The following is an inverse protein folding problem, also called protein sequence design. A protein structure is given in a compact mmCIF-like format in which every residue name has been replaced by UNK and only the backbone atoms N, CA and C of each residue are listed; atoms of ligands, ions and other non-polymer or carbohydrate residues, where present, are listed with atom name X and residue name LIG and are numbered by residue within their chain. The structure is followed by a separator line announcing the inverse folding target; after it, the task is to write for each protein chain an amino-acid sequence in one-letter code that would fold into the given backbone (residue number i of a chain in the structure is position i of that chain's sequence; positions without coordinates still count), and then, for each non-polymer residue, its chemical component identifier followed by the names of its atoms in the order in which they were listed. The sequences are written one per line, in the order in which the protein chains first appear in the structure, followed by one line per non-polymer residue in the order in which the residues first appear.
data_IF_103429161068
#
_entry.id   IF_103429161068
#
_cell.length_a   1.000
_cell.length_b   1.000
_cell.length_c   1.000
_cell.angle_alpha   90.00
_cell.angle_beta   90.00
_cell.angle_gamma   90.00
#
_symmetry.space_group_name_H-M   'P 1'
#
loop_
_entity.id
_entity.type
_entity.pdbx_description
1 polymer ?
#
# COMPACT_ATOMS: atom_id res chain seq x y z
N UNK A 1 2.59 6.71 -10.16
CA UNK A 1 1.90 6.71 -8.67
C UNK A 1 2.20 8.50 -8.73
N UNK A 2 2.84 9.49 -8.97
CA UNK A 2 2.75 10.66 -8.43
C UNK A 2 1.71 11.59 -9.07
N UNK A 3 0.34 10.98 -10.24
CA UNK A 3 -0.42 11.53 -10.83
C UNK A 3 -1.25 11.61 -10.07
N UNK A 4 -1.58 11.23 -8.48
CA UNK A 4 -2.41 11.71 -7.61
C UNK A 4 -2.54 12.81 -6.60
N UNK A 5 -0.64 12.84 -5.77
CA UNK A 5 -0.76 13.39 -5.41
C UNK A 5 -0.94 15.13 -6.38
N UNK A 6 0.50 15.17 -7.51
CA UNK A 6 -0.13 16.52 -8.31
C UNK A 6 -1.34 16.90 -8.51
N UNK A 7 -2.30 15.43 -9.35
CA UNK A 7 -3.82 16.39 -9.68
C UNK A 7 -4.68 17.53 -8.41
N UNK A 8 -4.32 16.46 -6.98
CA UNK A 8 -4.73 17.38 -5.66
C UNK A 8 -3.92 18.49 -5.50
N UNK A 9 -2.97 18.64 -5.55
CA UNK A 9 -1.81 19.69 -5.39
C UNK A 9 -2.80 20.94 -6.70
N UNK A 10 -2.66 20.39 -7.73
CA UNK A 10 -3.39 21.68 -8.51
C UNK A 10 -4.44 21.90 -8.33
N UNK A 11 -5.40 21.01 -7.92
CA UNK A 11 -6.87 21.04 -7.49
C UNK A 11 -7.26 22.03 -6.63
N UNK A 12 -6.45 22.16 -5.42
CA UNK A 12 -6.76 22.69 -4.26
C UNK A 12 -5.95 23.34 -3.47
N UNK A 13 -4.92 23.75 -4.75
CA UNK A 13 -4.02 24.94 -4.65
C UNK A 13 -2.88 24.73 -3.65
N UNK A 14 -2.39 23.58 -3.66
CA UNK A 14 -1.84 22.90 -2.41
C UNK A 14 -0.43 22.67 -2.97
N UNK A 15 0.89 22.34 -2.38
CA UNK A 15 2.27 22.09 -3.04
C UNK A 15 2.38 20.59 -2.64
N UNK A 16 2.51 20.32 -3.76
CA UNK A 16 3.36 18.97 -4.36
C UNK A 16 3.67 18.08 -3.20
N UNK A 17 4.93 18.51 -2.63
CA UNK A 17 5.37 18.11 -1.13
C UNK A 17 4.77 17.89 -0.52
N UNK A 18 3.42 18.87 -0.16
CA UNK A 18 2.63 18.64 1.10
C UNK A 18 1.71 17.01 1.00
N UNK A 19 1.34 16.80 -0.64
CA UNK A 19 0.11 16.08 -0.92
C UNK A 19 1.41 14.74 -1.08
N UNK A 20 2.41 14.66 -1.29
CA UNK A 20 3.39 13.60 -1.25
C UNK A 20 3.66 13.22 0.09
N UNK A 21 3.42 13.86 1.04
CA UNK A 21 3.80 13.27 2.51
C UNK A 21 2.36 12.68 2.75
N UNK A 22 1.42 13.55 2.75
CA UNK A 22 0.29 12.50 3.07
C UNK A 22 -0.39 11.72 2.07
N UNK A 23 0.13 11.19 0.76
CA UNK A 23 0.39 9.99 -0.18
C UNK A 23 0.73 9.18 0.85
N UNK A 24 2.27 9.36 1.65
CA UNK A 24 3.58 8.39 1.84
C UNK A 24 2.61 8.26 3.22
N UNK A 25 1.89 8.93 4.02
CA UNK A 25 0.72 8.43 5.12
C UNK A 25 -0.02 7.53 4.65
N UNK A 26 -0.69 7.80 4.11
CA UNK A 26 -1.55 6.57 3.68
C UNK A 26 -0.65 5.29 3.49
N UNK A 27 -0.19 5.22 2.51
CA UNK A 27 0.78 3.87 2.43
C UNK A 27 1.38 3.10 3.25
N UNK A 28 1.80 4.19 4.19
CA UNK A 28 1.69 3.73 5.90
C UNK A 28 1.21 2.89 6.44
N UNK A 29 -0.58 3.62 6.43
CA UNK A 29 -1.91 2.90 7.06
C UNK A 29 -2.15 1.53 6.54
N UNK A 30 -2.08 1.89 4.94
CA UNK A 30 -2.49 0.84 4.28
C UNK A 30 -1.66 -0.79 4.41
N UNK A 31 -0.30 -0.82 4.67
CA UNK A 31 0.64 -1.37 4.60
C UNK A 31 0.40 -2.02 6.03
N UNK A 32 0.39 -1.28 6.88
CA UNK A 32 -0.17 -1.72 8.49
C UNK A 32 -0.80 -2.01 8.46
N UNK A 33 -2.03 -2.11 7.97
CA UNK A 33 -3.65 -2.65 7.87
C UNK A 33 -3.53 -4.01 7.15
N UNK A 34 -2.79 -4.05 5.97
CA UNK A 34 -2.53 -5.48 5.62
C UNK A 34 -2.02 -6.38 6.43
N UNK A 35 -0.53 -5.70 6.67
CA UNK A 35 0.34 -7.31 7.74
C UNK A 35 -0.51 -7.06 8.76
N UNK A 36 -1.12 -6.33 9.76
CA UNK A 36 -1.94 -6.28 10.91
C UNK A 36 -2.41 -6.91 10.24
N UNK A 37 -3.81 -7.50 9.49
CA UNK A 37 -4.62 -8.59 9.35
C UNK A 37 -4.11 -9.68 9.02
N UNK A 38 -3.30 -9.80 8.55
CA UNK A 38 -2.37 -11.01 7.80
C UNK A 38 -1.66 -11.78 9.40
N UNK A 39 -0.97 -11.14 9.63
CA UNK A 39 -0.42 -11.56 10.80
C UNK A 39 -1.39 -11.94 12.61
N UNK A 40 -2.48 -11.32 12.60
CA UNK A 40 -4.03 -11.78 13.04
C UNK A 40 -4.45 -12.87 12.74
N UNK A 41 -4.45 -12.62 11.71
CA UNK A 41 -4.80 -14.28 10.83
C UNK A 41 -4.01 -15.43 10.79
N UNK A 42 -2.92 -15.30 11.19
CA UNK A 42 -1.98 -16.52 11.10
C UNK A 42 -1.98 -16.64 12.41
N UNK A 43 -1.91 -16.16 13.21
CA UNK A 43 -2.02 -16.36 15.19
C UNK A 43 -3.26 -17.07 15.49
N UNK A 44 -4.35 -16.40 14.67
CA UNK A 44 -6.05 -16.80 15.35
C UNK A 44 -6.19 -17.96 14.71
N UNK A 45 -6.31 -18.32 12.93
CA UNK A 45 -6.97 -18.98 12.38
C UNK A 45 -6.68 -20.10 12.39
N UNK A 46 -7.19 -21.32 12.59
CA UNK A 46 -7.39 -22.70 12.73
C UNK A 46 -7.01 -23.33 11.43
N UNK A 47 -7.96 -23.02 10.20
CA UNK A 47 -7.59 -23.30 9.43
C UNK A 47 -6.14 -22.95 8.09
N UNK A 48 -5.71 -21.84 8.77
CA UNK A 48 -4.12 -21.55 8.14
C UNK A 48 -3.19 -22.34 9.29
N UNK A 49 -3.22 -23.22 10.00
CA UNK A 49 -2.75 -24.41 10.56
C UNK A 49 -2.54 -25.62 9.43
N UNK A 50 -3.61 -25.54 9.06
CA UNK A 50 -3.64 -26.96 8.82
C UNK A 50 -3.29 -27.31 7.46
N UNK A 51 -2.59 -25.89 6.54
CA UNK A 51 -1.62 -25.89 5.54
C UNK A 51 -0.31 -26.51 5.76
N UNK A 52 0.34 -26.87 4.87
CA UNK A 52 1.52 -27.58 4.71
C UNK A 52 3.04 -26.78 5.20
N UNK A 53 2.40 -25.68 4.68
CA UNK A 53 3.66 -23.90 4.27
C UNK A 53 3.05 -23.14 6.27
N UNK A 54 2.60 -23.78 6.62
CA UNK A 54 2.02 -23.12 8.17
C UNK A 54 3.31 -22.47 8.92
N UNK A 55 3.80 -23.07 9.20
CA UNK A 55 5.66 -22.41 9.74
C UNK A 55 6.57 -21.59 9.13
N UNK A 56 6.14 -21.87 7.60
CA UNK A 56 6.93 -20.61 6.56
C UNK A 56 5.73 -19.47 7.26
N UNK A 57 4.64 -19.06 6.78
CA UNK A 57 3.55 -18.38 7.20
C UNK A 57 3.83 -17.73 8.51
N UNK A 58 4.34 -18.78 9.76
CA UNK A 58 4.58 -17.88 11.28
C UNK A 58 5.92 -17.11 10.92
N UNK A 59 6.75 -17.42 10.71
CA UNK A 59 7.74 -17.24 10.27
C UNK A 59 7.94 -15.66 9.67
N UNK A 60 7.35 -15.66 8.74
CA UNK A 60 7.20 -14.19 7.93
C UNK A 60 5.75 -13.08 8.98
N UNK A 61 4.98 -13.85 9.23
CA UNK A 61 4.44 -12.95 10.53
C UNK A 61 5.37 -12.50 11.70
N UNK A 62 6.31 -13.63 12.36
CA UNK A 62 7.35 -13.06 13.52
C UNK A 62 8.00 -11.81 12.93
N UNK A 63 8.74 -11.55 11.70
CA UNK A 63 9.38 -11.01 10.89
C UNK A 63 8.50 -9.79 10.71
N UNK A 64 7.35 -9.54 10.31
CA UNK A 64 6.69 -8.14 9.28
C UNK A 64 5.94 -8.05 10.99
N UNK A 65 5.40 -8.44 11.82
CA UNK A 65 4.80 -7.90 13.06
C UNK A 65 5.51 -7.11 13.82
N UNK A 66 6.68 -7.40 14.13
CA UNK A 66 7.78 -6.04 14.71
C UNK A 66 8.52 -4.76 14.06
N UNK A 67 8.55 -4.78 12.57
CA UNK A 67 8.30 -4.06 11.45
C UNK A 67 7.48 -2.91 11.52
N UNK A 68 5.85 -3.64 11.50
CA UNK A 68 4.87 -2.32 11.70
C UNK A 68 5.07 -2.21 12.68
N UNK A 69 5.05 -2.70 13.87
CA UNK A 69 4.82 -2.21 15.30
C UNK A 69 5.91 -1.01 15.06
N UNK A 70 7.17 -1.21 14.69
CA UNK A 70 8.21 -0.13 14.41
C UNK A 70 7.68 1.05 13.93
N UNK A 71 7.65 0.51 12.48
CA UNK A 71 7.16 1.46 11.93
C UNK A 71 5.48 2.39 12.22
N UNK A 72 4.52 1.53 12.24
CA UNK A 72 3.29 2.76 13.02
C UNK A 72 4.08 3.63 14.30
N UNK A 73 4.58 2.87 14.83
CA UNK A 73 5.08 3.67 16.71
C UNK A 73 6.08 4.70 15.80
N UNK A 74 6.78 4.69 14.89
CA UNK A 74 7.73 5.87 14.22
C UNK A 74 6.88 6.69 13.71
N UNK A 75 5.72 6.49 12.30
CA UNK A 75 4.92 7.51 12.30
C UNK A 75 3.94 8.13 13.44
N UNK A 76 3.28 7.60 14.66
CA UNK A 76 2.70 8.14 15.78
C UNK A 76 3.43 9.39 16.36
N UNK A 77 5.02 8.17 16.84
CA UNK A 77 5.99 9.07 17.65
C UNK A 77 6.95 10.59 16.74
N UNK A 78 6.36 10.60 15.02
CA UNK A 78 6.77 11.55 14.35
C UNK A 78 5.14 12.76 13.98
N UNK A 79 4.59 12.11 14.35
CA UNK A 79 2.87 12.71 14.63
C UNK A 79 2.76 13.82 16.18
N UNK A 80 3.23 13.10 17.13
CA UNK A 80 3.36 13.65 18.49
C UNK A 80 4.50 14.49 19.09
N UNK A 81 5.55 14.06 18.32
CA UNK A 81 6.52 14.71 18.74
C UNK A 81 7.39 14.85 17.76
N UNK A 82 7.08 15.48 16.10
CA UNK A 82 7.77 15.67 15.05
C UNK A 82 8.75 16.75 14.68
N UNK A 83 8.25 17.85 15.34
CA UNK A 83 9.60 18.90 15.77
C UNK A 83 11.04 18.18 16.88
N UNK A 84 10.11 17.83 17.72
CA UNK A 84 11.50 17.78 18.99
C UNK A 84 12.48 16.29 18.40
N UNK A 85 11.62 15.39 17.18
CA UNK A 85 12.16 14.38 16.46
C UNK A 85 13.36 14.49 15.66
N UNK A 86 12.95 15.87 14.84
CA UNK A 86 13.64 16.15 14.00
C UNK A 86 15.01 17.09 14.57
N UNK A 87 14.91 17.70 15.52
CA UNK A 87 15.48 18.41 16.06
C UNK A 87 16.84 17.30 16.83
N UNK A 88 16.17 15.94 17.02
CA UNK A 88 17.34 15.06 17.80
C UNK A 88 17.86 14.51 16.83
N UNK A 89 17.20 14.50 15.36
CA UNK A 89 17.75 13.46 14.51
C UNK A 89 18.93 14.24 13.50
N UNK A 90 18.49 15.83 13.60
CA UNK A 90 19.26 16.81 12.95
C UNK A 90 20.92 16.44 13.46
N UNK A 91 20.51 17.00 15.17
CA UNK A 91 21.54 16.86 16.04
C UNK A 91 22.90 15.79 15.94
N UNK A 92 22.20 14.61 15.79
CA UNK A 92 23.34 13.46 16.11
C UNK A 92 23.40 13.43 13.82
N UNK A 93 22.17 13.79 13.01
CA UNK A 93 23.37 13.54 11.48
C UNK A 93 24.28 14.90 11.62
N UNK A 94 24.26 15.97 11.94
CA UNK A 94 25.04 16.67 12.02
C UNK A 94 26.62 16.55 12.13
N UNK A 95 26.38 15.76 13.62
CA UNK A 95 27.87 14.77 13.68
C UNK A 95 29.06 14.07 12.74
N UNK A 96 27.51 13.82 11.90
CA UNK A 96 28.41 12.71 10.38
C UNK A 96 28.33 13.53 9.61
N UNK A 97 27.58 13.90 9.20
CA UNK A 97 27.40 15.42 7.77
C UNK A 97 27.01 16.25 7.71
N UNK A 98 27.21 17.68 7.22
CA UNK A 98 26.76 18.58 7.34
C UNK A 98 25.18 18.75 6.16
N UNK A 99 25.35 17.90 4.88
CA UNK A 99 24.94 18.25 3.67
C UNK A 99 23.48 17.06 3.78
N UNK A 100 23.90 16.16 4.70
CA UNK A 100 22.99 15.07 4.32
C UNK A 100 22.01 15.59 5.62
N UNK A 101 22.16 16.01 6.63
CA UNK A 101 21.70 16.33 7.63
C UNK A 101 20.36 17.47 7.24
N UNK A 102 20.86 18.42 6.51
CA UNK A 102 20.22 19.48 6.05
C UNK A 102 18.85 18.66 4.89
N UNK A 103 19.25 17.66 4.33
CA UNK A 103 18.48 17.44 3.44
C UNK A 103 17.20 16.80 4.21
N UNK A 104 17.98 15.83 4.74
CA UNK A 104 17.12 14.90 5.88
C UNK A 104 15.98 15.94 6.62
N UNK A 105 16.36 16.77 7.51
CA UNK A 105 15.76 17.74 8.06
C UNK A 105 14.50 18.34 7.37
N UNK A 106 14.85 18.85 6.01
CA UNK A 106 13.69 19.54 5.08
C UNK A 106 12.63 18.11 4.62
N UNK A 107 13.22 16.82 4.64
CA UNK A 107 12.17 15.75 4.30
C UNK A 107 11.10 15.24 5.30
N UNK A 108 11.84 15.76 6.57
CA UNK A 108 10.99 14.74 8.15
C UNK A 108 10.47 16.05 8.47
N UNK A 109 10.14 17.51 8.40
CA UNK A 109 9.82 18.35 8.33
C UNK A 109 8.11 18.14 7.30
N UNK A 110 8.46 18.19 6.22
CA UNK A 110 7.27 17.59 4.92
C UNK A 110 6.39 16.43 5.55
N UNK A 111 7.15 15.37 5.94
CA UNK A 111 6.49 14.26 6.31
C UNK A 111 6.09 14.57 7.97
N UNK A 112 6.42 15.34 8.59
CA UNK A 112 5.67 15.78 10.01
C UNK A 112 4.66 17.32 10.14
N UNK A 113 4.84 17.82 8.44
CA UNK A 113 3.85 18.96 8.46
C UNK A 113 2.76 17.92 7.81
N UNK A 114 2.50 16.86 7.10
CA UNK A 114 1.64 16.28 6.49
C UNK A 114 0.73 15.67 7.46
N UNK A 115 1.58 14.64 8.49
CA UNK A 115 1.23 14.57 9.61
C UNK A 115 0.30 14.95 10.62
N UNK A 116 0.88 16.53 10.81
CA UNK A 116 0.50 17.30 11.35
C UNK A 116 -1.13 18.15 10.58
N UNK A 117 -1.52 17.70 9.75
CA UNK A 117 -3.05 17.84 9.16
C UNK A 117 -4.55 16.79 10.24
N UNK A 118 -3.55 15.96 10.68
CA UNK A 118 -4.39 15.01 11.47
C UNK A 118 -3.96 16.02 12.63
N UNK A 119 -5.56 16.31 13.35
CA UNK A 119 -5.33 17.03 14.43
C UNK A 119 -5.13 16.48 15.91
N UNK A 120 -5.96 15.15 16.13
CA UNK A 120 -6.17 14.48 16.95
C UNK A 120 -5.75 13.59 17.34
N UNK A 121 -5.87 12.67 18.57
CA UNK A 121 -5.85 11.07 18.08
C UNK A 121 -6.99 10.54 18.16
N UNK A 122 -8.46 10.64 18.02
CA UNK A 122 -9.29 10.22 17.49
C UNK A 122 -9.02 9.89 15.34
N UNK A 123 -9.03 11.20 15.07
CA UNK A 123 -9.09 11.67 13.93
C UNK A 123 -7.79 10.26 13.26
N UNK A 124 -6.40 10.32 14.26
CA UNK A 124 -5.49 9.08 13.65
C UNK A 124 -6.30 7.86 13.66
N UNK A 125 -7.24 7.51 14.76
CA UNK A 125 -7.85 6.28 14.84
C UNK A 125 -8.90 6.17 13.98
N UNK A 126 -9.23 7.12 13.51
CA UNK A 126 -10.02 7.07 12.35
C UNK A 126 -9.64 6.92 11.04
N UNK A 127 -9.03 7.28 10.34
CA UNK A 127 -7.49 6.80 9.49
C UNK A 127 -7.06 5.17 9.51
N UNK A 128 -6.36 5.17 10.38
CA UNK A 128 -6.10 3.88 10.78
C UNK A 128 -7.62 3.07 11.16
N UNK A 129 -8.71 2.75 10.97
CA UNK A 129 -10.01 2.47 11.36
C UNK A 129 -10.62 1.88 10.10
N UNK A 130 -10.32 3.39 8.72
CA UNK A 130 -10.63 3.28 7.54
C UNK A 130 -9.87 2.62 6.77
N UNK A 131 -8.37 2.27 7.05
CA UNK A 131 -7.50 1.77 6.21
C UNK A 131 -7.45 0.26 6.43
N UNK A 132 -8.09 -0.42 7.30
CA UNK A 132 -8.28 -1.57 8.01
C UNK A 132 -9.58 -1.91 7.15
N UNK A 133 -10.94 -1.30 7.49
CA UNK A 133 -11.63 -1.29 6.89
C UNK A 133 -11.67 -1.14 5.30
N UNK A 134 -11.23 -0.55 4.27
CA UNK A 134 -10.91 -0.60 3.08
C UNK A 134 -10.26 -2.34 2.94
N UNK A 135 -9.20 -2.46 3.67
CA UNK A 135 -8.88 -4.10 3.10
C UNK A 135 -9.07 -5.01 3.86
N UNK A 136 -10.24 -4.90 4.55
CA UNK A 136 -11.40 -6.22 4.53
C UNK A 136 -12.39 -6.24 3.31
N UNK A 137 -12.80 -5.02 3.11
CA UNK A 137 -14.13 -4.70 1.68
C UNK A 137 -13.31 -5.30 0.75
N UNK A 138 -11.83 -5.19 0.23
CA UNK A 138 -10.89 -5.89 -0.76
C UNK A 138 -10.97 -7.44 -0.30
N UNK A 139 -10.75 -7.84 0.81
CA UNK A 139 -10.46 -9.23 1.26
C UNK A 139 -11.94 -9.92 0.71
N UNK A 140 -13.48 -8.93 1.39
CA UNK A 140 -14.55 -9.33 0.60
C UNK A 140 -14.32 -9.82 -0.95
N UNK A 141 -13.73 -8.93 -1.45
CA UNK A 141 -14.21 -9.05 -3.04
C UNK A 141 -13.14 -10.13 -3.61
N UNK A 142 -11.89 -10.38 -2.82
CA UNK A 142 -11.46 -11.71 -2.98
C UNK A 142 -11.91 -12.85 -2.61
N UNK A 143 -12.53 -12.85 -1.69
CA UNK A 143 -13.63 -13.89 -1.10
C UNK A 143 -15.08 -13.74 -2.02
N UNK A 144 -15.40 -13.15 -2.70
CA UNK A 144 -16.61 -13.16 -3.98
C UNK A 144 -16.18 -13.89 -5.04
N UNK A 145 -14.42 -13.33 -5.41
CA UNK A 145 -14.32 -14.25 -6.85
C UNK A 145 -13.80 -15.61 -6.49
N UNK A 146 -12.82 -15.88 -5.28
CA UNK A 146 -12.50 -17.23 -5.33
C UNK A 146 -13.86 -18.34 -4.61
N UNK A 147 -14.86 -17.75 -4.30
CA UNK A 147 -16.01 -18.27 -3.94
C UNK A 147 -17.09 -18.87 -5.41
N UNK A 148 -16.28 -18.37 -6.03
CA UNK A 148 -17.06 -18.54 -7.64
C UNK A 148 -16.60 -19.73 -8.18
N UNK A 149 -15.23 -20.11 -7.89
CA UNK A 149 -15.06 -21.52 -7.93
C UNK A 149 -14.99 -22.82 -7.96
N UNK A 150 -15.13 -22.94 -6.80
CA UNK A 150 -15.36 -24.30 -6.06
C UNK A 150 -17.10 -24.88 -6.26
N UNK A 151 -17.76 -23.71 -6.74
CA UNK A 151 -19.23 -24.12 -7.63
C UNK A 151 -18.98 -24.72 -8.35
N UNK A 152 -18.17 -24.90 -9.25
CA UNK A 152 -17.59 -25.75 -10.66
C UNK A 152 -17.12 -26.38 -10.91
N UNK A 153 -16.24 -27.27 -9.64
CA UNK A 153 -15.09 -27.69 -9.46
C UNK A 153 -15.04 -28.80 -7.93
N UNK A 154 -14.18 -30.02 -8.00
CA UNK A 154 -14.23 -30.55 -6.61
C UNK A 154 -13.44 -29.90 -5.86
N UNK A 155 -12.57 -28.34 -6.16
CA UNK A 155 -11.73 -27.60 -5.26
C UNK A 155 -12.01 -27.83 -3.76
N UNK A 156 -10.91 -27.28 -3.36
CA UNK A 156 -11.26 -26.89 -1.97
C UNK A 156 -11.88 -25.54 -1.52
N UNK A 157 -12.96 -24.79 -1.17
CA UNK A 157 -13.53 -23.53 -0.88
C UNK A 157 -12.11 -22.66 0.05
N UNK A 158 -11.79 -21.84 -0.22
CA UNK A 158 -11.19 -20.86 0.38
C UNK A 158 -11.88 -19.73 1.42
N UNK A 159 -11.41 -20.13 2.61
CA UNK A 159 -12.12 -19.75 4.03
C UNK A 159 -11.74 -18.51 3.62
N UNK A 160 -12.56 -17.35 4.73
CA UNK A 160 -11.58 -16.03 4.93
C UNK A 160 -10.47 -15.78 5.58
N UNK A 161 -9.95 -16.90 6.36
CA UNK A 161 -8.49 -16.53 6.70
C UNK A 161 -7.69 -16.88 5.21
N UNK A 162 -7.87 -17.88 4.43
CA UNK A 162 -7.01 -18.37 3.54
C UNK A 162 -6.94 -17.09 2.26
N UNK A 163 -8.08 -16.78 2.32
CA UNK A 163 -8.04 -15.16 1.21
C UNK A 163 -7.31 -13.88 1.78
N UNK A 164 -7.18 -14.18 3.71
CA UNK A 164 -6.47 -13.00 4.01
C UNK A 164 -4.95 -13.12 3.58
N UNK A 165 -4.83 -14.57 3.46
CA UNK A 165 -3.47 -14.91 3.22
C UNK A 165 -2.92 -14.72 1.51
N UNK A 166 -4.08 -15.11 0.63
CA UNK A 166 -4.07 -14.91 -0.61
C UNK A 166 -3.98 -13.30 -0.97
N UNK A 167 -4.83 -12.44 -0.23
CA UNK A 167 -4.64 -10.99 -0.70
C UNK A 167 -3.33 -10.54 -0.19
N UNK A 168 -3.00 -11.05 1.12
CA UNK A 168 -1.95 -10.74 1.42
C UNK A 168 -0.54 -10.75 0.23
N UNK A 169 -0.21 -12.15 -0.05
CA UNK A 169 0.39 -12.72 -0.90
C UNK A 169 0.67 -11.43 -2.60
N UNK A 170 -0.96 -11.41 -2.69
CA UNK A 170 -0.83 -11.00 -3.88
C UNK A 170 0.01 -9.43 -4.05
N UNK A 171 -0.39 -8.44 -2.89
CA UNK A 171 -0.18 -7.39 -2.25
C UNK A 171 1.00 -7.60 -2.23
N UNK A 172 2.39 -8.77 -1.64
CA UNK A 172 3.61 -8.58 -1.60
C UNK A 172 4.27 -9.10 -3.19
N UNK A 173 3.43 -9.45 -3.86
CA UNK A 173 3.63 -9.68 -5.43
C UNK A 173 4.10 -8.56 -5.96
N UNK A 174 3.03 -7.57 -6.06
CA UNK A 174 2.49 -6.26 -6.35
C UNK A 174 3.84 -4.95 -6.20
N UNK A 175 4.62 -5.45 -5.51
CA UNK A 175 5.99 -4.54 -4.68
C UNK A 175 6.87 -4.61 -5.51
N UNK A 176 6.72 -6.15 -6.42
CA UNK A 176 8.11 -6.97 -6.98
C UNK A 176 7.79 -6.36 -8.68
N UNK A 177 6.39 -5.23 -8.82
CA UNK A 177 5.82 -5.24 -10.40
C UNK A 177 7.69 -4.89 -11.76
N UNK A 178 7.75 -5.38 -12.61
CA UNK A 178 8.19 -4.79 -13.24
C UNK A 178 7.79 -3.49 -14.12
N UNK A 179 8.40 -2.87 -14.51
CA UNK A 179 7.47 -1.43 -15.16
C UNK A 179 6.65 -2.02 -16.52
N UNK A 180 5.36 -1.54 -16.26
CA UNK A 180 4.45 -1.68 -17.91
C UNK A 180 3.36 -3.19 -17.71
N UNK A 181 3.33 -3.82 -16.64
CA UNK A 181 2.77 -5.19 -16.60
C UNK A 181 2.87 -5.20 -14.96
N UNK A 182 1.65 -5.39 -14.18
CA UNK A 182 1.43 -5.61 -12.73
C UNK A 182 0.97 -6.93 -12.55
N UNK A 183 2.17 -7.54 -13.21
CA UNK A 183 1.99 -8.84 -13.50
C UNK A 183 2.79 -9.90 -11.94
N UNK A 184 3.13 -9.15 -10.78
CA UNK A 184 3.82 -9.65 -9.68
C UNK A 184 2.87 -9.92 -8.38
N UNK A 185 1.79 -8.96 -8.74
CA UNK A 185 0.48 -9.47 -8.06
C UNK A 185 -0.34 -10.75 -8.34
N UNK A 186 -0.43 -10.79 -9.72
CA UNK A 186 -1.16 -11.45 -10.50
C UNK A 186 -0.30 -12.65 -10.27
N UNK A 187 0.77 -13.02 -10.69
CA UNK A 187 1.71 -14.48 -10.41
C UNK A 187 1.94 -14.76 -8.94
N UNK A 188 2.49 -14.13 -8.40
CA UNK A 188 1.75 -14.23 -6.99
C UNK A 188 0.92 -14.89 -6.36
N UNK A 189 -0.04 -14.28 -6.60
CA UNK A 189 -1.47 -15.13 -6.31
C UNK A 189 -1.92 -16.16 -7.40
N UNK A 190 -1.61 -16.80 -8.35
CA UNK A 190 -1.19 -17.82 -9.35
C UNK A 190 -0.31 -18.68 -8.08
N UNK A 191 0.50 -18.45 -7.99
CA UNK A 191 1.75 -19.37 -6.89
C UNK A 191 1.45 -19.21 -6.04
N UNK A 192 0.66 -18.80 -4.82
CA UNK A 192 0.37 -19.11 -3.93
C UNK A 192 -1.74 -20.43 -4.24
N UNK A 193 -2.14 -20.12 -5.15
CA UNK A 193 -3.32 -20.61 -5.33
C UNK A 193 -2.40 -22.22 -5.32
N UNK A 194 -1.82 -22.09 -6.77
CA UNK A 194 -0.83 -24.01 -6.58
C UNK A 194 -0.16 -24.18 -5.78
N UNK A 195 0.52 -23.77 -5.26
CA UNK A 195 1.99 -23.70 -3.81
C UNK A 195 0.89 -24.18 -2.86
N UNK A 196 -0.60 -23.24 -1.64
CA UNK A 196 -0.22 -23.47 -0.65
C UNK A 196 -1.87 -23.62 -0.54
N UNK A 197 -2.83 -23.49 -1.66
CA UNK A 197 -4.12 -24.25 -1.40
C UNK A 197 -4.89 -25.23 -2.52
N UNK A 198 -3.70 -26.11 -2.90
CA UNK A 198 -4.20 -27.17 -3.71
C UNK A 198 -4.57 -27.18 -4.75
N UNK A 199 -4.33 -26.08 -5.88
CA UNK A 199 -4.56 -25.96 -7.60
C UNK A 199 -3.57 -26.05 -8.31
N UNK A 200 -2.40 -27.50 -7.43
CA UNK A 200 -1.53 -27.41 -8.31
C UNK A 200 -2.19 -28.69 -9.60
N UNK A 201 -2.99 -29.42 -8.96
CA UNK A 201 -3.20 -30.36 -10.29
C UNK A 201 -4.24 -29.89 -11.30
N UNK A 202 -4.45 -28.52 -10.90
CA UNK A 202 -5.36 -27.84 -12.04
C UNK A 202 -4.57 -26.26 -12.60
N UNK A 203 -3.49 -26.44 -12.89
CA UNK A 203 -2.98 -24.52 -13.06
C UNK A 203 -3.77 -23.49 -13.78
N UNK A 204 -5.03 -24.25 -15.24
CA UNK A 204 -5.39 -23.47 -15.42
C UNK A 204 -6.53 -22.79 -14.59
N UNK A 205 -6.88 -23.66 -13.61
CA UNK A 205 -8.30 -22.84 -12.39
C UNK A 205 -7.19 -21.59 -11.81
N UNK A 206 -5.91 -21.45 -11.33
CA UNK A 206 -5.28 -21.06 -10.32
C UNK A 206 -4.68 -20.03 -11.31
N UNK A 207 -4.86 -20.07 -12.97
CA UNK A 207 -4.32 -18.92 -13.80
C UNK A 207 -5.71 -18.14 -14.08
N UNK A 208 -6.89 -18.31 -14.48
CA UNK A 208 -8.19 -18.37 -14.45
C UNK A 208 -8.71 -17.70 -12.91
N UNK A 209 -8.61 -17.83 -12.06
CA UNK A 209 -8.98 -17.05 -10.72
C UNK A 209 -8.05 -15.79 -10.26
N UNK A 210 -6.39 -15.90 -10.85
CA UNK A 210 -5.68 -14.90 -10.45
C UNK A 210 -5.83 -14.05 -11.50
N UNK A 211 -6.35 -14.13 -13.06
CA UNK A 211 -6.66 -13.00 -14.26
C UNK A 211 -7.94 -12.74 -13.05
N UNK A 212 -9.03 -13.33 -13.11
CA UNK A 212 -10.16 -12.66 -12.45
C UNK A 212 -10.35 -11.56 -11.23
N UNK A 213 -9.59 -12.37 -10.24
CA UNK A 213 -8.83 -11.41 -8.86
C UNK A 213 -8.20 -9.99 -9.82
N UNK A 214 -7.23 -9.95 -10.68
CA UNK A 214 -6.81 -8.89 -11.27
C UNK A 214 -7.71 -7.67 -11.61
N UNK A 215 -8.53 -8.41 -12.82
CA UNK A 215 -9.64 -7.98 -12.99
C UNK A 215 -10.54 -6.76 -12.20
N UNK A 216 -11.69 -8.07 -11.41
CA UNK A 216 -11.86 -7.01 -10.30
C UNK A 216 -11.19 -6.32 -9.45
N UNK A 217 -9.88 -6.33 -9.19
CA UNK A 217 -9.41 -5.44 -8.16
C UNK A 217 -8.46 -4.74 -8.95
N UNK A 218 -7.86 -4.54 -9.95
CA UNK A 218 -7.13 -3.37 -10.75
C UNK A 218 -8.23 -2.94 -12.01
N UNK A 219 -8.34 -3.62 -13.06
CA UNK A 219 -9.11 -3.06 -13.74
C UNK A 219 -10.75 -2.62 -14.05
N UNK A 220 -11.52 -2.99 -12.79
CA UNK A 220 -12.78 -2.74 -12.65
C UNK A 220 -13.09 -1.28 -12.17
N UNK A 221 -12.04 -0.72 -11.74
CA UNK A 221 -12.26 0.88 -11.59
C UNK A 221 -11.69 2.15 -12.84
N UNK A 222 -11.19 1.36 -14.33
CA UNK A 222 -10.58 2.04 -14.85
C UNK A 222 -12.15 2.68 -15.81
N UNK A 223 -12.57 1.92 -16.03
CA UNK A 223 -13.65 2.65 -16.58
C UNK A 223 -14.63 3.80 -16.00
N UNK A 224 -14.91 3.19 -14.47
CA UNK A 224 -15.34 4.73 -13.89
C UNK A 224 -14.61 6.11 -13.86
N UNK A 225 -13.05 5.68 -13.52
CA UNK A 225 -12.03 6.82 -13.89
C UNK A 225 -11.79 7.14 -15.16
N UNK A 226 -12.01 6.28 -16.32
CA UNK A 226 -12.12 7.38 -17.42
C UNK A 226 -13.58 8.31 -17.66
N UNK A 227 -14.65 7.69 -17.28
CA UNK A 227 -16.03 8.51 -17.38
C UNK A 227 -15.22 10.21 -16.86
N UNK A 228 -14.83 9.90 -15.46
CA UNK A 228 -15.09 10.83 -14.86
C UNK A 228 -13.77 11.99 -15.00
N UNK A 229 -12.48 11.06 -15.62
CA UNK A 229 -11.43 11.98 -16.83
C UNK A 229 -12.30 12.85 -17.35
N UNK A 230 -13.29 11.89 -18.47
CA UNK A 230 -13.70 12.70 -19.75
C UNK A 230 -14.63 13.81 -19.27
N UNK A 231 -15.53 14.16 -17.83
CA UNK A 231 -16.86 14.87 -17.56
C UNK A 231 -15.92 15.68 -17.00
N UNK A 232 -14.08 15.77 -16.21
CA UNK A 232 -13.85 16.44 -15.79
C UNK A 232 -12.91 17.62 -16.51
N UNK A 233 -12.84 17.13 -18.14
CA UNK A 233 -11.60 17.54 -19.39
C UNK A 233 -9.82 17.53 -19.01
N UNK A 234 -9.75 16.09 -17.81
CA UNK A 234 -8.83 15.92 -17.83
C UNK A 234 -7.97 15.07 -19.30
N UNK A 235 -6.62 15.97 -19.56
CA UNK A 235 -5.87 15.32 -20.67
C UNK A 235 -4.72 13.91 -19.68
N UNK A 236 -4.97 12.97 -19.33
CA UNK A 236 -4.27 11.99 -19.01
C UNK A 236 -2.68 11.82 -19.36
N UNK A 237 -3.01 12.25 -20.69
CA UNK A 237 -1.33 12.28 -21.25
C UNK A 237 -0.47 13.76 -20.73
N UNK A 238 -1.78 14.44 -21.14
CA UNK A 238 -0.70 15.72 -19.91
C UNK A 238 -0.69 15.96 -18.61
N UNK A 239 -1.49 15.25 -17.91
CA UNK A 239 -1.00 14.87 -16.73
C UNK A 239 0.08 14.06 -16.12
N UNK A 240 0.34 13.27 -16.97
CA UNK A 240 1.78 12.10 -16.86
C UNK A 240 2.93 12.35 -17.02
N UNK A 241 2.75 13.62 -18.41
CA UNK A 241 3.90 14.69 -18.61
C UNK A 241 4.55 15.72 -17.44
N UNK A 242 3.09 16.64 -17.11
CA UNK A 242 3.29 17.40 -16.33
C UNK A 242 3.98 17.11 -14.92
N UNK A 243 2.96 15.55 -14.28
CA UNK A 243 3.68 15.49 -13.31
C UNK A 243 4.97 14.53 -13.45
N UNK A 244 5.87 13.73 -14.17
CA UNK A 244 6.88 13.34 -14.40
C UNK A 244 7.52 14.76 -14.22
N UNK A 245 7.33 15.64 -15.27
CA UNK A 245 8.50 16.75 -14.43
C UNK A 245 8.54 17.39 -13.46
N UNK A 246 7.17 17.11 -12.81
CA UNK A 246 7.40 18.22 -11.50
C UNK A 246 7.97 17.14 -10.42
N UNK A 247 7.81 15.97 -10.66
CA UNK A 247 8.68 14.86 -10.21
C UNK A 247 10.27 14.95 -9.82
N UNK A 248 10.81 14.79 -11.17
CA UNK A 248 12.03 15.33 -11.08
C UNK A 248 12.60 16.67 -11.10
N UNK A 249 12.19 17.73 -10.82
CA UNK A 249 12.50 18.98 -10.58
C UNK A 249 12.32 19.48 -9.12
N UNK A 250 11.91 18.53 -8.16
CA UNK A 250 11.36 18.13 -7.07
C UNK A 250 12.57 17.53 -6.06
N UNK A 251 12.93 16.32 -7.47
CA UNK A 251 14.06 15.29 -7.15
C UNK A 251 15.53 16.14 -7.08
N UNK A 252 15.40 16.57 -8.54
CA UNK A 252 16.56 18.08 -8.92
C UNK A 252 17.31 18.81 -8.05
N UNK A 253 16.03 19.55 -7.05
CA UNK A 253 16.23 21.02 -6.94
C UNK A 253 16.49 20.90 -5.37
N UNK A 254 15.64 19.61 -4.84
CA UNK A 254 15.43 19.48 -3.44
C UNK A 254 14.18 20.66 -3.11
N UNK A 255 13.28 19.98 -2.31
CA UNK A 255 11.93 20.40 -1.85
C UNK A 255 11.89 22.25 -1.53
N UNK A 256 11.68 23.05 -2.09
CA UNK A 256 11.33 24.82 -1.73
C UNK A 256 11.47 25.30 -2.37
N UNK A 257 11.79 25.71 -3.65
CA UNK A 257 11.84 27.19 -4.26
C UNK A 257 10.38 26.87 -4.87
N UNK A 258 9.83 28.42 -4.48
CA UNK A 258 9.02 28.97 -4.87
C UNK A 258 8.86 28.99 -6.66
N UNK A 259 8.58 28.50 -7.48
CA UNK A 259 8.76 28.88 -8.88
C UNK A 259 8.43 30.74 -9.06
N UNK A 260 8.80 31.34 -9.83
CA UNK A 260 8.50 32.61 -9.98
C UNK A 260 7.58 32.98 -10.88
#
# INVERSE_FOLDING_TARGET
EFVRPYLIARRVNATMASQVAIWLVERVFDSAAVVLLFTLDVFTSRSLRELDRYQSWRGVAYIMAPVVLLFTYSVWALWARGPQISAWICRRLAAISGDFSSRFEKKLRSVSEGLHTIKDGSSLIQVAALSVLIWVLIALAYRAVTHAFPAYTDLPSLNFPEVILLMFVSVAGGVITLPVVGGGSQLATIAVLSQTFGYSDTPELAVACGMLLWLVTFMSIIPGGLILARREHISLRRLETEAGEEAKIEDAAGPGLPLP
#
